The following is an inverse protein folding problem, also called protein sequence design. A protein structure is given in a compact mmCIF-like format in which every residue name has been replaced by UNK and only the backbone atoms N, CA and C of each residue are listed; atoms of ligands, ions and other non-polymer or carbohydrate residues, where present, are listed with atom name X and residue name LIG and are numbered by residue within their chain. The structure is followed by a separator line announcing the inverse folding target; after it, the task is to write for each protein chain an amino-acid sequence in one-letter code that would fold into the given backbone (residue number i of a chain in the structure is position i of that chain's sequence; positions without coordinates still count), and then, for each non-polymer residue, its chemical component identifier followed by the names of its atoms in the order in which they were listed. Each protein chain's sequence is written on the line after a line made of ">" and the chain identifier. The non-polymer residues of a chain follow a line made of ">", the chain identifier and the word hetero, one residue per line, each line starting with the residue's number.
data_IF_361644551406
#
_entry.id   IF_361644551406
#
_cell.length_a   1.000
_cell.length_b   1.000
_cell.length_c   1.000
_cell.angle_alpha   90.00
_cell.angle_beta   90.00
_cell.angle_gamma   90.00
#
_symmetry.space_group_name_H-M   'P 1'
#
loop_
_entity.id
_entity.type
_entity.pdbx_description
1 polymer ?
#
# COMPACT_ATOMS: atom_id res chain seq x y z
N UNK A 1 -24.58 -1.02 15.25
CA UNK A 1 -22.95 -1.80 15.21
C UNK A 1 -22.30 -0.78 15.60
N UNK A 2 -21.36 -1.19 16.48
CA UNK A 2 -19.99 -0.25 16.47
C UNK A 2 -18.94 -0.14 15.24
N UNK A 3 -18.07 0.99 15.01
CA UNK A 3 -17.34 0.39 14.41
C UNK A 3 -16.63 -0.78 14.39
N UNK A 4 -16.05 -1.04 15.78
CA UNK A 4 -15.23 -2.34 15.66
C UNK A 4 -16.19 -3.83 15.27
N UNK A 5 -17.33 -3.58 15.67
CA UNK A 5 -18.08 -4.75 15.26
C UNK A 5 -18.36 -4.83 13.84
N UNK A 6 -18.39 -3.65 12.83
CA UNK A 6 -18.61 -3.47 11.59
C UNK A 6 -17.08 -4.24 10.75
N UNK A 7 -15.85 -3.29 11.24
CA UNK A 7 -14.66 -3.78 10.91
C UNK A 7 -14.74 -5.18 11.15
N UNK A 8 -14.96 -6.11 12.07
CA UNK A 8 -14.88 -7.55 12.54
C UNK A 8 -15.89 -8.35 11.11
N UNK A 9 -16.85 -7.62 11.31
CA UNK A 9 -18.16 -8.14 9.84
C UNK A 9 -17.43 -8.44 8.29
N UNK A 10 -16.43 -7.59 8.30
CA UNK A 10 -15.78 -7.13 6.89
C UNK A 10 -14.40 -7.58 6.87
N UNK A 11 -14.30 -8.42 7.59
CA UNK A 11 -12.85 -8.94 7.26
C UNK A 11 -12.72 -10.15 6.96
N UNK A 12 -14.03 -10.65 6.44
CA UNK A 12 -14.12 -12.13 5.65
C UNK A 12 -15.17 -11.93 4.69
N UNK A 13 -15.20 -10.66 4.08
CA UNK A 13 -16.10 -10.27 2.49
C UNK A 13 -14.94 -11.25 1.41
N UNK A 14 -13.63 -10.71 1.44
CA UNK A 14 -12.98 -11.38 0.78
C UNK A 14 -11.97 -12.62 1.64
N UNK A 15 -11.96 -13.58 0.78
CA UNK A 15 -10.90 -14.67 1.03
C UNK A 15 -10.22 -15.70 -0.27
N UNK A 16 -8.74 -16.09 -0.06
CA UNK A 16 -8.37 -16.36 -1.25
C UNK A 16 -8.82 -18.09 -0.48
N UNK A 17 -8.51 -18.63 -1.38
CA UNK A 17 -9.50 -20.21 -1.37
C UNK A 17 -8.42 -20.73 -2.70
N UNK A 18 -8.53 -22.03 -2.35
CA UNK A 18 -7.57 -23.09 -3.30
C UNK A 18 -8.92 -24.02 -3.77
N UNK A 19 -8.96 -24.22 -5.27
CA UNK A 19 -9.72 -24.47 -6.12
C UNK A 19 -9.66 -26.33 -6.23
N UNK A 20 -10.30 -26.74 -6.41
CA UNK A 20 -9.80 -28.85 -6.81
C UNK A 20 -8.67 -28.87 -7.59
N UNK A 21 -8.13 -28.16 -8.62
CA UNK A 21 -6.46 -28.82 -9.10
C UNK A 21 -5.37 -27.62 -8.40
N UNK A 22 -5.45 -27.11 -7.33
CA UNK A 22 -4.62 -26.30 -6.01
C UNK A 22 -4.40 -24.70 -6.44
N UNK A 23 -5.25 -24.24 -7.51
CA UNK A 23 -5.24 -22.97 -8.08
C UNK A 23 -5.52 -21.99 -6.97
N UNK A 24 -5.34 -20.87 -6.50
CA UNK A 24 -5.85 -19.79 -5.85
C UNK A 24 -6.72 -19.21 -6.61
N UNK A 25 -7.88 -18.61 -5.57
CA UNK A 25 -8.80 -17.65 -6.34
C UNK A 25 -9.84 -17.05 -5.13
N UNK A 26 -10.28 -15.72 -5.46
CA UNK A 26 -10.91 -14.99 -4.68
C UNK A 26 -12.03 -15.18 -4.53
N UNK A 27 -12.84 -15.32 -3.44
CA UNK A 27 -14.15 -16.11 -3.02
C UNK A 27 -14.70 -14.63 -1.65
N UNK A 28 -15.38 -14.52 -2.47
CA UNK A 28 -16.17 -13.17 -1.78
C UNK A 28 -17.68 -13.73 -0.76
N UNK A 29 -17.77 -13.57 0.44
CA UNK A 29 -18.61 -14.14 1.15
C UNK A 29 -19.97 -13.03 1.27
N UNK A 30 -20.74 -13.21 1.04
CA UNK A 30 -22.25 -12.69 0.55
C UNK A 30 -22.62 -12.11 1.92
N UNK A 31 -21.83 -11.06 2.29
CA UNK A 31 -22.69 -10.50 3.93
C UNK A 31 -23.37 -9.40 3.64
N UNK A 32 -24.59 -9.84 3.93
CA UNK A 32 -25.88 -8.68 4.01
C UNK A 32 -25.91 -7.31 4.07
N UNK A 33 -25.69 -7.10 2.99
CA UNK A 33 -25.39 -5.33 3.71
C UNK A 33 -26.77 -4.56 2.51
N UNK A 34 -27.72 -4.02 3.14
CA UNK A 34 -28.63 -3.57 2.19
C UNK A 34 -28.18 -2.55 1.75
N UNK A 35 -26.94 -2.05 1.20
CA UNK A 35 -26.58 -0.86 0.30
C UNK A 35 -26.15 -1.10 -1.19
N UNK A 36 -27.02 -0.58 -1.57
CA UNK A 36 -27.21 -0.24 -3.06
C UNK A 36 -25.62 -0.20 -3.81
N UNK A 37 -24.59 0.20 -3.18
CA UNK A 37 -23.25 -0.16 -3.38
C UNK A 37 -22.63 -1.52 -3.53
N UNK A 38 -22.93 -2.24 -2.54
CA UNK A 38 -22.85 -2.98 -2.44
C UNK A 38 -22.85 -4.75 -3.11
N UNK A 39 -24.46 -4.50 -3.48
CA UNK A 39 -24.94 -5.56 -4.63
C UNK A 39 -24.10 -5.37 -6.06
N UNK A 40 -23.87 -4.26 -5.93
CA UNK A 40 -23.85 -3.80 -7.64
C UNK A 40 -22.13 -3.30 -7.93
N UNK A 41 -21.22 -3.12 -7.32
CA UNK A 41 -19.95 -2.84 -7.53
C UNK A 41 -18.70 -4.48 -7.30
N UNK A 42 -18.68 -5.10 -8.51
CA UNK A 42 -17.68 -5.87 -8.27
C UNK A 42 -16.10 -5.11 -7.60
N UNK A 43 -15.72 -6.37 -6.71
CA UNK A 43 -14.26 -5.94 -6.26
C UNK A 43 -13.38 -6.02 -7.28
N UNK A 44 -12.43 -5.09 -7.43
CA UNK A 44 -11.07 -5.50 -8.18
C UNK A 44 -9.71 -5.83 -7.44
N UNK A 45 -8.90 -6.36 -8.15
CA UNK A 45 -7.35 -6.48 -7.61
C UNK A 45 -6.80 -5.34 -8.68
N UNK A 46 -5.87 -4.94 -7.61
CA UNK A 46 -4.98 -3.92 -8.78
C UNK A 46 -3.83 -4.85 -9.01
N UNK A 47 -3.08 -4.84 -10.60
CA UNK A 47 -1.77 -5.40 -10.60
C UNK A 47 -0.93 -3.87 -11.47
N UNK A 48 0.15 -3.84 -10.59
CA UNK A 48 0.83 -2.80 -11.07
C UNK A 48 1.94 -3.73 -11.83
N UNK A 49 2.22 -3.35 -12.91
CA UNK A 49 2.94 -3.51 -14.48
C UNK A 49 3.95 -2.05 -14.17
N UNK A 50 5.47 -2.72 -14.50
CA UNK A 50 6.60 -1.92 -15.20
C UNK A 50 6.76 -2.39 -16.41
N UNK A 51 7.13 -1.52 -17.53
CA UNK A 51 8.13 -1.49 -19.05
C UNK A 51 9.14 -2.41 -18.77
N UNK A 52 9.97 -2.42 -17.85
CA UNK A 52 11.11 -3.13 -17.55
C UNK A 52 11.63 -3.60 -16.24
N UNK A 53 11.18 -4.79 -16.37
CA UNK A 53 11.06 -5.32 -14.17
C UNK A 53 12.88 -5.40 -14.28
N UNK A 54 13.74 -5.46 -14.57
CA UNK A 54 15.09 -5.37 -14.80
C UNK A 54 15.66 -4.00 -14.55
N UNK A 55 15.23 -3.16 -15.03
CA UNK A 55 15.65 -1.84 -14.65
C UNK A 55 16.27 -1.26 -12.90
N UNK A 56 17.34 -0.98 -13.07
CA UNK A 56 17.38 -0.17 -11.34
C UNK A 56 17.37 0.96 -11.66
N UNK A 57 16.56 1.66 -12.50
CA UNK A 57 16.23 3.22 -12.01
C UNK A 57 14.74 2.70 -12.21
N UNK A 58 13.95 3.87 -11.00
CA UNK A 58 12.93 4.13 -10.38
C UNK A 58 11.80 4.81 -11.73
N UNK A 59 11.69 4.08 -12.68
CA UNK A 59 10.93 4.65 -14.00
C UNK A 59 9.68 5.47 -13.22
N UNK A 60 9.06 6.24 -14.00
CA UNK A 60 7.67 6.78 -13.83
C UNK A 60 6.26 6.00 -14.44
N UNK A 61 6.88 5.03 -15.05
CA UNK A 61 5.84 4.33 -15.98
C UNK A 61 5.50 3.05 -15.29
N UNK A 62 5.36 3.05 -13.86
CA UNK A 62 4.53 2.10 -13.27
C UNK A 62 2.87 2.04 -13.81
N UNK A 63 2.21 0.87 -14.42
CA UNK A 63 1.03 1.23 -14.95
C UNK A 63 0.30 0.57 -13.54
N UNK A 64 -1.02 0.74 -13.54
CA UNK A 64 -2.03 0.15 -12.33
C UNK A 64 -3.02 -0.64 -13.66
N UNK A 65 -3.21 -1.85 -13.28
CA UNK A 65 -3.98 -2.35 -14.33
C UNK A 65 -4.97 -3.25 -12.96
N UNK A 66 -6.93 -3.30 -13.30
CA UNK A 66 -7.72 -3.30 -12.94
C UNK A 66 -8.14 -4.97 -12.94
N UNK A 67 -8.35 -5.70 -12.17
CA UNK A 67 -9.09 -6.86 -13.31
C UNK A 67 -9.73 -7.27 -12.26
N UNK A 68 -11.20 -7.43 -12.82
CA UNK A 68 -12.32 -8.19 -11.36
C UNK A 68 -11.64 -9.22 -10.73
N UNK A 69 -12.23 -9.02 -9.58
CA UNK A 69 -11.62 -9.95 -8.69
C UNK A 69 -12.23 -11.65 -8.48
N UNK A 70 -13.60 -11.24 -9.46
CA UNK A 70 -14.02 -12.65 -10.13
C UNK A 70 -12.99 -13.72 -11.15
N UNK A 71 -12.33 -13.01 -11.75
CA UNK A 71 -11.51 -13.59 -12.98
C UNK A 71 -10.21 -13.08 -12.43
N UNK A 72 -9.71 -12.94 -11.30
CA UNK A 72 -8.27 -12.00 -10.64
C UNK A 72 -7.69 -13.35 -10.48
N UNK A 73 -6.59 -13.86 -10.94
CA UNK A 73 -5.48 -14.25 -10.73
C UNK A 73 -4.89 -14.45 -9.35
N UNK A 74 -5.75 -15.09 -8.16
CA UNK A 74 -5.53 -14.58 -6.57
C UNK A 74 -3.90 -15.10 -5.89
N UNK A 75 -2.85 -15.61 -6.92
CA UNK A 75 -1.74 -16.41 -6.97
C UNK A 75 -0.90 -14.15 -7.11
N UNK A 76 -1.63 -13.61 -7.95
CA UNK A 76 -0.66 -12.18 -8.15
C UNK A 76 -0.88 -11.45 -7.39
N UNK A 77 -0.09 -10.65 -6.55
CA UNK A 77 -0.11 -9.68 -5.59
C UNK A 77 0.71 -8.67 -5.74
N UNK A 78 0.61 -7.20 -5.95
CA UNK A 78 0.94 -6.24 -5.83
C UNK A 78 1.77 -6.04 -7.35
N UNK A 79 3.27 -6.31 -7.42
CA UNK A 79 3.95 -6.36 -8.65
C UNK A 79 3.85 -7.37 -9.36
N UNK A 80 3.79 -7.34 -11.06
CA UNK A 80 3.87 -8.27 -11.93
C UNK A 80 4.97 -9.58 -11.73
N UNK A 81 6.31 -8.64 -11.13
CA UNK A 81 7.61 -9.23 -10.96
C UNK A 81 7.39 -10.29 -9.57
N UNK A 82 6.75 -10.03 -8.80
CA UNK A 82 6.65 -10.92 -7.80
C UNK A 82 6.21 -12.34 -7.98
N UNK A 83 6.81 -13.19 -7.94
CA UNK A 83 6.52 -14.46 -8.11
C UNK A 83 6.71 -15.63 -6.46
N UNK A 84 5.72 -16.08 -6.24
CA UNK A 84 5.49 -17.57 -5.24
C UNK A 84 7.28 -18.43 -5.31
N UNK A 85 7.94 -18.80 -4.58
CA UNK A 85 8.76 -19.46 -4.37
C UNK A 85 8.07 -20.90 -4.71
N UNK A 86 7.29 -21.26 -4.70
CA UNK A 86 6.37 -22.56 -5.37
C UNK A 86 4.72 -22.85 -4.97
N UNK A 87 4.15 -23.35 -5.92
CA UNK A 87 2.83 -23.29 -5.62
C UNK A 87 2.16 -23.98 -4.11
N UNK A 88 2.94 -24.57 -3.62
CA UNK A 88 3.15 -25.60 -2.39
C UNK A 88 3.24 -24.59 -1.27
N UNK A 89 3.83 -23.82 -1.36
CA UNK A 89 4.05 -22.66 -0.22
C UNK A 89 2.80 -21.42 -0.16
N UNK A 90 2.65 -21.50 -1.52
CA UNK A 90 0.97 -20.58 -2.06
C UNK A 90 -0.06 -21.08 -0.91
N UNK A 91 -0.39 -22.19 -1.42
CA UNK A 91 -1.12 -22.98 -0.77
C UNK A 91 -1.44 -23.10 0.65
N UNK A 92 0.00 -23.39 1.42
CA UNK A 92 0.35 -23.59 2.69
C UNK A 92 0.03 -22.13 3.34
N UNK A 93 0.24 -21.22 2.44
CA UNK A 93 0.08 -19.63 2.67
C UNK A 93 -1.44 -19.68 3.16
N UNK A 94 -2.57 -20.21 1.89
CA UNK A 94 -3.99 -19.69 1.97
C UNK A 94 -4.56 -20.77 3.24
N UNK A 95 -3.78 -21.57 3.72
CA UNK A 95 -4.24 -22.09 4.69
C UNK A 95 -3.95 -21.63 5.89
N UNK A 96 -2.71 -21.50 6.17
CA UNK A 96 -2.40 -20.32 7.78
C UNK A 96 -2.93 -19.17 7.42
N UNK A 97 -3.17 -18.58 6.13
CA UNK A 97 -4.47 -17.39 6.19
C UNK A 97 -6.01 -17.12 7.05
N UNK A 98 -6.09 -19.42 6.90
CA UNK A 98 -7.48 -19.03 7.44
C UNK A 98 -7.39 -19.50 9.11
N UNK A 99 -6.24 -19.48 9.59
CA UNK A 99 -6.10 -19.78 11.09
C UNK A 99 -6.52 -18.49 11.64
N UNK A 100 -6.10 -18.21 12.85
CA UNK A 100 -6.62 -17.33 14.16
C UNK A 100 -5.17 -16.75 13.91
N UNK A 101 -5.76 -15.19 14.49
CA UNK A 101 -4.20 -14.31 14.73
C UNK A 101 -3.11 -14.56 15.62
N UNK A 102 -2.67 -15.78 16.34
CA UNK A 102 -1.98 -16.14 17.10
C UNK A 102 -1.17 -17.08 16.26
N UNK A 103 -1.77 -18.00 15.66
CA UNK A 103 -1.24 -19.16 14.96
C UNK A 103 -0.30 -18.46 13.65
N UNK A 104 -1.01 -17.50 12.82
CA UNK A 104 -0.28 -16.42 12.18
C UNK A 104 0.67 -15.65 12.38
N UNK A 105 0.30 -15.05 13.76
CA UNK A 105 1.70 -14.17 13.92
C UNK A 105 2.88 -15.10 14.40
N UNK A 106 2.87 -16.14 15.02
CA UNK A 106 3.50 -17.12 15.60
C UNK A 106 4.85 -17.98 14.30
N UNK A 107 3.47 -17.89 13.04
CA UNK A 107 4.46 -18.82 12.22
C UNK A 107 5.34 -17.84 11.03
N UNK A 108 4.59 -16.18 11.19
CA UNK A 108 5.67 -15.19 10.61
C UNK A 108 6.86 -14.83 11.38
N UNK A 109 6.39 -14.78 12.79
CA UNK A 109 8.10 -14.60 13.61
C UNK A 109 8.82 -15.47 13.93
N UNK A 110 8.45 -17.03 13.32
CA UNK A 110 9.51 -17.92 13.26
C UNK A 110 10.17 -17.85 11.70
N UNK A 111 9.52 -17.55 10.56
CA UNK A 111 10.13 -17.24 9.62
C UNK A 111 10.86 -15.99 9.34
N UNK A 112 10.71 -14.93 9.98
CA UNK A 112 11.29 -13.53 10.04
C UNK A 112 12.33 -13.59 10.94
N UNK A 113 12.54 -14.93 11.88
CA UNK A 113 13.41 -14.90 12.80
C UNK A 113 14.55 -16.03 12.21
N UNK A 114 14.24 -16.53 11.30
CA UNK A 114 15.27 -17.67 10.43
C UNK A 114 16.14 -17.13 9.58
N UNK A 115 15.03 -16.00 8.76
CA UNK A 115 15.65 -15.26 8.21
C UNK A 115 16.87 -14.22 8.59
N UNK A 116 16.65 -13.77 9.42
CA UNK A 116 17.68 -13.01 10.01
C UNK A 116 18.68 -13.74 11.01
N UNK A 117 18.56 -14.65 11.25
CA UNK A 117 19.62 -15.83 11.67
C UNK A 117 20.73 -16.30 10.45
N UNK A 118 19.95 -16.43 9.30
CA UNK A 118 20.67 -17.47 8.18
C UNK A 118 21.68 -16.18 7.37
N UNK A 119 21.99 -14.87 7.91
CA UNK A 119 23.49 -13.89 7.12
C UNK A 119 24.47 -13.76 8.47
N UNK A 120 25.47 -14.08 8.12
CA UNK A 120 26.58 -13.74 8.80
C UNK A 120 26.66 -11.74 8.90
N UNK A 121 27.45 -12.10 10.33
CA UNK A 121 27.70 -10.30 10.26
C UNK A 121 28.37 -9.24 9.70
N UNK A 122 29.60 -10.30 8.51
CA UNK A 122 30.10 -9.63 7.84
C UNK A 122 29.23 -9.07 6.98
N UNK A 123 28.38 -9.78 6.02
CA UNK A 123 27.91 -9.47 4.86
C UNK A 123 26.51 -8.76 5.35
N UNK A 124 25.94 -8.12 6.59
CA UNK A 124 24.73 -7.42 6.60
C UNK A 124 25.13 -5.72 6.41
N UNK A 125 24.10 -5.19 5.37
CA UNK A 125 24.52 -3.86 5.07
C UNK A 125 24.56 -2.70 5.97
N UNK A 126 25.30 -2.08 5.96
CA UNK A 126 25.80 -0.85 6.62
C UNK A 126 25.14 0.32 6.57
N UNK A 127 24.18 1.16 7.79
CA UNK A 127 23.52 2.45 7.48
C UNK A 127 24.43 3.35 8.17
N UNK A 128 25.12 4.39 7.09
CA UNK A 128 25.75 5.44 8.25
C UNK A 128 25.01 6.74 8.45
N UNK A 129 24.84 7.21 9.50
CA UNK A 129 24.16 8.72 9.70
C UNK A 129 24.80 10.05 9.91
N UNK A 130 24.72 10.91 9.50
CA UNK A 130 25.67 11.83 9.57
C UNK A 130 25.41 12.69 10.60
N UNK A 131 23.97 13.04 10.61
CA UNK A 131 23.23 14.03 11.08
C UNK A 131 21.87 13.41 12.08
N UNK A 132 20.97 13.58 12.86
CA UNK A 132 19.76 13.15 13.45
C UNK A 132 18.84 14.29 12.12
N UNK A 133 19.11 15.50 11.77
CA UNK A 133 18.10 16.41 11.22
C UNK A 133 18.07 15.57 9.47
N UNK A 134 19.21 15.05 9.09
CA UNK A 134 19.54 14.31 7.87
C UNK A 134 18.83 12.86 7.67
N UNK A 135 18.72 12.69 9.10
CA UNK A 135 18.80 10.59 9.43
C UNK A 135 17.61 10.46 8.21
N UNK A 136 16.17 10.60 8.11
CA UNK A 136 15.40 10.22 7.15
C UNK A 136 15.87 9.92 5.97
N UNK A 137 16.34 11.47 5.06
CA UNK A 137 16.66 11.91 3.43
C UNK A 137 17.89 10.52 3.34
N UNK A 138 18.81 10.40 4.66
CA UNK A 138 20.28 9.43 4.25
C UNK A 138 19.74 7.74 4.62
N UNK A 139 18.82 7.79 5.45
CA UNK A 139 18.07 6.47 5.70
C UNK A 139 17.92 5.84 4.44
N UNK A 140 16.07 6.66 3.74
CA UNK A 140 15.69 6.12 2.87
C UNK A 140 16.31 5.99 1.57
N UNK A 141 17.39 6.55 1.35
CA UNK A 141 18.36 7.03 -0.01
C UNK A 141 19.18 5.36 0.34
N UNK A 142 19.72 5.13 1.72
CA UNK A 142 20.55 3.91 1.96
C UNK A 142 20.15 2.80 1.80
N UNK A 143 18.92 2.79 2.43
CA UNK A 143 17.78 1.66 2.52
C UNK A 143 17.67 1.53 1.17
N UNK A 144 17.45 2.44 0.05
CA UNK A 144 16.88 1.85 -1.48
C UNK A 144 18.64 1.22 -2.27
N UNK A 145 19.09 1.63 -1.66
CA UNK A 145 20.30 1.28 -2.19
C UNK A 145 20.99 -0.01 -1.97
N UNK A 146 20.67 -0.68 -0.81
CA UNK A 146 21.20 -2.06 -0.72
C UNK A 146 20.55 -3.40 -1.55
N UNK A 147 21.47 -3.58 -2.25
CA UNK A 147 21.52 -4.89 -2.84
C UNK A 147 20.19 -5.69 -2.77
N UNK A 148 19.46 -6.02 -3.52
CA UNK A 148 18.01 -6.85 -3.15
C UNK A 148 17.99 -8.02 -2.35
N UNK A 149 19.55 -9.02 -2.42
CA UNK A 149 19.86 -10.13 -1.83
C UNK A 149 19.88 -9.80 -0.80
N UNK A 150 20.56 -8.47 -0.27
CA UNK A 150 20.89 -8.13 1.42
C UNK A 150 19.41 -7.55 1.56
N UNK A 151 18.50 -7.32 1.38
CA UNK A 151 17.21 -6.54 1.52
C UNK A 151 16.45 -7.11 2.56
N UNK A 152 16.83 -8.57 2.74
CA UNK A 152 16.02 -8.95 3.96
C UNK A 152 16.99 -9.51 5.41
N UNK A 153 18.28 -8.95 5.24
CA UNK A 153 19.35 -9.81 5.62
C UNK A 153 19.35 -8.35 6.97
N UNK A 154 20.07 -9.08 8.47
CA UNK A 154 19.86 -7.80 9.14
C UNK A 154 20.66 -6.71 9.39
N UNK A 155 20.09 -5.54 9.66
CA UNK A 155 20.51 -3.86 9.70
C UNK A 155 21.80 -3.67 10.28
N UNK A 156 22.79 -3.19 10.20
CA UNK A 156 23.88 -2.36 11.40
C UNK A 156 23.80 -0.93 11.09
N UNK A 157 23.95 -0.22 12.03
CA UNK A 157 23.38 1.36 11.99
C UNK A 157 24.88 1.65 12.42
N UNK A 158 25.32 2.93 12.25
CA UNK A 158 26.14 3.44 12.56
C UNK A 158 25.91 5.25 12.92
N UNK A 159 26.23 6.17 13.34
CA UNK A 159 26.37 7.42 13.81
C UNK A 159 27.82 7.73 13.80
N UNK A 160 28.13 8.52 12.48
CA UNK A 160 29.74 9.41 11.97
C UNK A 160 30.20 9.81 13.64
N UNK A 161 29.31 10.73 14.31
CA UNK A 161 29.75 11.67 15.53
C UNK A 161 29.92 10.69 16.89
N UNK A 162 29.90 9.12 16.96
CA UNK A 162 29.47 8.55 17.88
C UNK A 162 30.27 7.32 17.71
N UNK A 163 31.89 7.65 17.76
CA UNK A 163 32.51 6.62 17.84
C UNK A 163 33.08 5.65 19.35
N UNK A 164 32.82 6.41 20.26
CA UNK A 164 33.21 6.23 21.00
C UNK A 164 31.76 6.69 22.65
N UNK A 165 31.17 5.54 22.96
CA UNK A 165 30.49 5.85 24.48
C UNK A 165 29.28 5.72 24.97
N UNK A 166 28.36 5.13 23.83
CA UNK A 166 27.01 4.58 24.30
C UNK A 166 27.07 3.46 23.90
N UNK A 167 26.70 2.79 24.97
CA UNK A 167 26.05 0.95 24.99
C UNK A 167 24.40 1.09 24.70
N UNK A 168 24.00 1.63 23.81
CA UNK A 168 22.81 2.07 23.64
C UNK A 168 22.47 1.13 22.18
N UNK A 169 20.99 0.94 22.30
CA UNK A 169 20.85 0.44 21.18
C UNK A 169 20.46 0.96 19.66
N UNK A 170 21.93 1.71 19.43
CA UNK A 170 21.62 2.63 18.19
C UNK A 170 20.54 2.09 16.99
N UNK A 171 20.34 0.83 17.12
CA UNK A 171 19.23 0.74 16.05
C UNK A 171 17.73 0.62 16.21
N UNK A 172 17.64 0.95 17.50
CA UNK A 172 15.88 0.91 18.18
C UNK A 172 16.02 2.54 18.10
N UNK A 173 17.27 3.68 18.53
CA UNK A 173 17.04 4.61 17.92
C UNK A 173 16.77 4.89 16.90
N UNK A 174 17.53 4.71 15.99
CA UNK A 174 17.54 5.31 14.55
C UNK A 174 16.49 4.70 13.99
N UNK A 175 15.61 3.77 14.39
CA UNK A 175 14.28 3.37 13.89
C UNK A 175 13.04 4.06 14.33
N UNK A 176 12.99 4.56 15.56
CA UNK A 176 12.27 5.59 16.22
C UNK A 176 11.90 6.57 15.59
N UNK A 177 13.38 7.61 15.31
CA UNK A 177 13.29 8.36 14.62
C UNK A 177 12.83 8.91 13.30
N UNK A 178 13.24 7.86 12.39
CA UNK A 178 12.74 7.19 10.99
C UNK A 178 11.55 7.29 11.03
N UNK A 179 10.80 6.66 11.73
CA UNK A 179 9.54 5.86 11.89
C UNK A 179 9.06 7.31 12.44
N UNK A 180 9.11 8.05 13.30
CA UNK A 180 8.30 9.26 13.78
C UNK A 180 8.60 10.70 12.67
N UNK A 181 9.57 10.63 11.55
CA UNK A 181 9.78 11.75 10.64
C UNK A 181 9.12 11.20 9.43
N UNK A 182 9.15 10.24 9.18
CA UNK A 182 7.92 9.41 8.47
C UNK A 182 6.89 9.74 8.25
N UNK A 183 6.17 10.19 9.30
CA UNK A 183 4.78 10.99 9.28
C UNK A 183 4.45 12.26 9.86
N UNK A 184 5.11 12.39 9.19
CA UNK A 184 5.63 14.14 9.44
C UNK A 184 5.39 14.79 8.06
N UNK A 185 4.25 15.71 7.81
CA UNK A 185 4.08 16.61 6.61
C UNK A 185 5.90 16.96 5.74
N UNK A 186 6.44 17.01 6.41
CA UNK A 186 7.93 17.50 5.95
C UNK A 186 8.51 16.41 5.08
N UNK A 187 8.28 15.20 5.25
CA UNK A 187 8.47 14.32 4.58
C UNK A 187 8.27 14.24 2.81
N UNK A 188 7.26 15.01 2.49
CA UNK A 188 6.52 14.49 1.64
C UNK A 188 6.30 13.56 1.06
N UNK A 189 6.20 12.14 1.75
CA UNK A 189 6.22 10.63 1.19
C UNK A 189 4.78 10.33 1.74
N UNK A 190 4.09 11.16 2.69
CA UNK A 190 2.70 10.36 3.09
C UNK A 190 2.14 11.81 3.33
N UNK A 191 0.84 11.41 2.99
CA UNK A 191 -0.76 12.15 3.91
C UNK A 191 -1.59 11.66 4.82
N UNK A 192 -2.05 12.48 5.68
CA UNK A 192 -2.89 12.44 6.36
C UNK A 192 -4.10 11.91 5.54
N UNK A 193 -4.90 10.62 5.96
CA UNK A 193 -6.23 10.74 5.17
C UNK A 193 -7.43 10.38 6.63
N UNK A 194 -6.96 9.88 7.27
CA UNK A 194 -7.72 10.02 8.60
C UNK A 194 -6.91 10.43 9.82
N UNK A 195 -7.26 12.04 10.97
CA UNK A 195 -6.30 12.48 12.27
C UNK A 195 -5.96 11.64 13.02
N UNK A 196 -7.60 11.29 13.13
CA UNK A 196 -8.07 10.35 14.11
C UNK A 196 -7.56 8.95 14.59
N UNK A 197 -7.44 8.39 13.46
CA UNK A 197 -6.38 6.89 13.62
C UNK A 197 -5.26 7.31 12.66
N UNK A 198 -4.57 8.22 12.84
CA UNK A 198 -3.43 8.35 12.45
C UNK A 198 -2.70 7.66 11.23
N UNK A 199 -3.62 7.49 10.43
CA UNK A 199 -3.99 7.07 9.01
C UNK A 199 -3.43 7.66 7.79
N UNK A 200 -2.39 7.33 7.03
CA UNK A 200 -1.84 8.04 6.04
C UNK A 200 -1.53 7.30 4.63
N UNK A 201 -1.49 7.80 3.58
CA UNK A 201 -1.60 7.51 2.41
C UNK A 201 -0.71 7.84 1.70
N UNK A 202 -0.01 7.68 0.47
CA UNK A 202 1.36 8.22 -0.31
C UNK A 202 0.47 9.38 -0.78
N UNK A 203 1.92 10.42 -0.73
CA UNK A 203 1.77 11.34 -1.16
C UNK A 203 1.63 11.83 -2.92
N UNK A 204 0.31 12.07 -3.69
CA UNK A 204 -0.20 12.41 -4.85
C UNK A 204 1.25 13.42 -5.40
N UNK A 205 1.35 14.39 -4.80
CA UNK A 205 2.02 15.42 -5.05
C UNK A 205 3.70 15.37 -5.04
N UNK A 206 3.94 14.27 -4.32
CA UNK A 206 5.66 13.91 -4.28
C UNK A 206 6.84 14.47 -5.29
N UNK A 207 6.35 14.21 -6.68
CA UNK A 207 7.26 14.57 -7.55
C UNK A 207 7.64 16.17 -7.43
N UNK A 208 6.63 17.01 -7.21
CA UNK A 208 6.32 18.44 -7.14
C UNK A 208 7.35 18.50 -5.50
N UNK A 209 7.09 18.27 -4.41
CA UNK A 209 7.41 18.41 -3.26
C UNK A 209 9.08 17.86 -2.91
N UNK A 210 9.55 16.42 -3.68
CA UNK A 210 10.76 16.30 -3.27
C UNK A 210 11.34 15.82 -4.97
N UNK A 211 10.86 16.50 -5.67
CA UNK A 211 11.74 16.36 -7.65
C UNK A 211 11.47 15.22 -8.05
N UNK A 212 12.40 14.96 -8.89
CA UNK A 212 12.19 13.54 -9.91
C UNK A 212 12.96 12.74 -8.85
N UNK A 213 13.63 12.80 -8.35
CA UNK A 213 14.37 11.33 -7.60
C UNK A 213 12.88 10.77 -6.50
N UNK A 214 11.69 11.12 -6.41
CA UNK A 214 10.93 11.40 -5.52
C UNK A 214 10.98 9.50 -5.08
N UNK A 215 10.58 8.79 -6.17
CA UNK A 215 10.31 7.49 -6.30
C UNK A 215 11.25 6.67 -5.70
N UNK A 216 13.02 7.10 -5.00
CA UNK A 216 13.96 6.43 -4.79
C UNK A 216 13.27 6.67 -2.90
N UNK A 217 12.65 7.50 -2.92
CA UNK A 217 12.29 7.26 -1.43
C UNK A 217 11.17 6.93 -0.88
N UNK A 218 10.02 6.88 -2.12
CA UNK A 218 8.86 5.61 -1.78
C UNK A 218 9.68 4.60 -0.95
N UNK A 219 10.27 4.18 -2.21
CA UNK A 219 10.79 2.72 -2.23
C UNK A 219 11.94 2.10 -1.39
N UNK A 220 12.64 3.12 -0.77
CA UNK A 220 13.53 3.14 0.58
C UNK A 220 12.60 2.80 2.08
N UNK A 221 11.49 3.74 1.61
CA UNK A 221 10.32 3.87 3.16
C UNK A 221 9.33 2.80 2.61
N UNK A 222 9.28 1.73 1.54
CA UNK A 222 8.58 0.99 1.87
C UNK A 222 10.05 0.26 1.93
N UNK A 223 11.10 -0.17 1.89
CA UNK A 223 11.85 -0.84 2.32
C UNK A 223 11.97 -0.56 4.42
N UNK A 224 12.25 0.34 4.25
CA UNK A 224 11.79 0.73 5.75
C UNK A 224 10.55 0.33 6.53
N UNK A 225 9.45 -0.08 5.85
CA UNK A 225 7.99 -0.41 6.66
C UNK A 225 8.47 -1.96 6.73
N UNK A 226 8.87 -2.83 5.92
CA UNK A 226 9.06 -3.69 5.17
C UNK A 226 9.98 -4.08 6.84
N UNK A 227 11.01 -3.23 6.76
CA UNK A 227 11.82 -3.74 7.91
C UNK A 227 11.58 -3.76 9.03
N UNK A 228 10.55 -3.04 9.29
CA UNK A 228 9.68 -2.99 10.63
C UNK A 228 8.84 -3.77 11.07
N UNK A 229 8.56 -4.84 9.67
CA UNK A 229 7.46 -5.64 10.24
C UNK A 229 8.33 -6.76 10.40
N UNK A 230 9.63 -6.92 9.92
CA UNK A 230 10.71 -8.42 9.74
C UNK A 230 11.20 -8.16 11.65
N UNK A 231 11.34 -7.31 12.01
CA UNK A 231 12.14 -6.57 13.29
C UNK A 231 11.37 -6.37 14.33
N UNK A 232 10.25 -6.76 13.98
CA UNK A 232 8.85 -6.50 15.19
C UNK A 232 8.76 -5.13 15.60
N UNK A 233 9.34 -4.43 15.28
CA UNK A 233 9.56 -2.57 14.94
C UNK A 233 7.50 -2.33 14.56
N UNK A 234 7.65 -1.05 15.56
CA UNK A 234 6.24 -0.73 15.64
C UNK A 234 6.33 0.76 15.62
N UNK A 235 5.43 1.17 14.24
CA UNK A 235 4.81 2.30 13.23
C UNK A 235 4.37 3.14 14.33
N UNK A 236 4.62 4.76 14.41
CA UNK A 236 3.63 5.47 14.76
C UNK A 236 2.26 5.86 14.19
N UNK A 237 2.42 5.37 13.20
CA UNK A 237 1.01 5.46 12.38
C UNK A 237 0.55 4.52 11.53
N UNK A 238 -0.72 4.62 11.10
CA UNK A 238 -0.92 3.19 9.97
C UNK A 238 -1.08 4.00 8.41
N UNK A 239 -0.71 2.45 7.78
CA UNK A 239 -0.92 2.54 6.44
C UNK A 239 -2.76 2.66 5.83
N UNK A 240 -3.17 3.53 5.02
CA UNK A 240 -4.46 3.58 4.89
C UNK A 240 -4.48 2.27 4.39
N UNK A 241 -6.38 1.79 4.34
CA UNK A 241 -6.60 0.53 4.03
C UNK A 241 -6.67 0.38 2.68
N UNK A 242 -6.64 1.16 1.44
CA UNK A 242 -5.96 0.30 0.68
C UNK A 242 -5.07 0.65 0.18
N UNK A 243 -4.17 1.08 0.45
CA UNK A 243 -2.14 0.74 0.62
C UNK A 243 -1.97 -0.55 0.85
N UNK A 244 -2.92 -0.45 2.28
CA UNK A 244 -3.03 -2.26 2.96
C UNK A 244 -3.21 -3.70 2.05
N UNK A 245 -4.83 -2.96 1.59
CA UNK A 245 -5.39 -4.50 0.47
C UNK A 245 -4.15 -4.49 -0.75
N UNK A 246 -3.83 -3.65 -1.23
CA UNK A 246 -2.74 -3.53 -2.31
C UNK A 246 -1.23 -4.22 -1.96
N UNK A 247 -0.63 -4.13 -0.59
CA UNK A 247 0.09 -5.02 -0.61
C UNK A 247 -0.23 -6.25 0.00
N UNK A 248 -1.18 -6.74 0.56
CA UNK A 248 -1.74 -8.02 0.22
C UNK A 248 -2.26 -8.61 -0.79
N UNK A 249 -2.73 -7.74 -1.76
CA UNK A 249 -3.03 -8.32 -2.89
C UNK A 249 -5.01 -8.31 -3.05
N UNK A 250 -5.33 -7.53 -1.87
CA UNK A 250 -6.77 -8.27 -1.06
C UNK A 250 -7.73 -7.12 -2.02
N UNK A 251 -8.96 -7.64 -3.09
CA UNK A 251 -9.80 -6.78 -3.55
C UNK A 251 -10.58 -5.31 -2.87
N UNK A 252 -10.30 -4.60 -4.06
CA UNK A 252 -10.82 -3.66 -3.86
C UNK A 252 -12.50 -3.18 -4.07
N UNK A 253 -13.24 -2.23 -3.19
CA UNK A 253 -14.31 -1.99 -3.61
C UNK A 253 -14.30 -0.43 -3.21
N UNK A 254 -15.90 0.17 -3.88
CA UNK A 254 -15.83 1.78 -3.81
C UNK A 254 -15.90 1.92 -1.80
N UNK A 255 -16.76 1.21 -1.33
CA UNK A 255 -17.27 1.16 0.22
C UNK A 255 -15.51 1.32 0.63
N UNK A 256 -14.58 0.86 0.36
CA UNK A 256 -13.19 0.71 0.97
C UNK A 256 -13.13 2.32 1.22
N UNK A 257 -13.48 3.11 0.61
CA UNK A 257 -13.47 4.53 0.67
C UNK A 257 -13.82 5.63 1.73
N UNK A 258 -15.07 4.62 2.38
CA UNK A 258 -15.59 4.82 3.54
C UNK A 258 -14.46 5.43 4.42
N UNK A 259 -13.22 4.34 4.41
CA UNK A 259 -12.45 4.12 5.58
C UNK A 259 -11.19 4.92 4.99
N UNK A 260 -11.19 5.74 3.94
CA UNK A 260 -10.39 6.27 3.52
C UNK A 260 -10.47 8.04 3.29
N UNK A 261 -11.53 8.33 2.96
CA UNK A 261 -12.28 9.86 2.35
C UNK A 261 -13.78 9.54 2.93
N UNK A 262 -14.03 9.41 3.86
CA UNK A 262 -15.85 9.43 4.25
C UNK A 262 -16.72 10.36 3.73
N UNK A 263 -15.95 11.70 3.04
CA UNK A 263 -16.71 12.69 2.58
C UNK A 263 -16.70 12.10 0.73
N UNK A 264 -15.29 11.78 0.54
CA UNK A 264 -15.83 11.84 -0.95
C UNK A 264 -16.86 10.38 -0.92
N UNK A 265 -16.69 9.24 -0.59
CA UNK A 265 -17.49 8.51 -0.15
C UNK A 265 -18.95 8.61 -0.20
N UNK A 266 -19.69 9.38 0.62
CA UNK A 266 -20.66 10.03 0.57
C UNK A 266 -21.17 10.51 -0.11
N UNK A 267 -20.52 11.58 -1.06
CA UNK A 267 -20.19 12.26 -2.02
C UNK A 267 -20.68 11.14 -3.87
N UNK A 268 -20.01 10.53 -3.89
CA UNK A 268 -20.17 9.62 -4.39
C UNK A 268 -21.11 8.62 -4.21
N UNK A 269 -21.80 8.06 -3.30
CA UNK A 269 -22.70 7.49 -3.27
C UNK A 269 -24.09 8.55 -3.50
N UNK A 270 -24.11 9.48 -3.06
CA UNK A 270 -24.96 10.45 -3.39
C UNK A 270 -25.14 10.64 -4.98
N UNK A 271 -23.92 11.05 -5.69
CA UNK A 271 -24.50 10.86 -6.98
C UNK A 271 -24.62 9.29 -7.48
N UNK A 272 -24.97 8.23 -7.19
CA UNK A 272 -25.36 7.25 -7.67
C UNK A 272 -26.61 7.20 -7.62
N UNK A 273 -26.98 7.60 -6.10
CA UNK A 273 -28.63 7.44 -5.75
C UNK A 273 -29.50 8.67 -6.44
N UNK A 274 -28.71 9.71 -6.98
CA UNK A 274 -29.44 11.03 -7.74
C UNK A 274 -30.17 10.42 -8.66
N UNK A 275 -31.61 10.83 -8.96
CA UNK A 275 -32.02 10.86 -10.59
C UNK A 275 -31.54 12.14 -11.03
N UNK A 276 -31.71 12.22 -12.35
CA UNK A 276 -31.34 13.82 -13.04
C UNK A 276 -30.07 14.18 -12.44
N UNK A 277 -28.88 13.52 -12.35
CA UNK A 277 -27.71 14.05 -12.02
C UNK A 277 -27.03 15.18 -12.43
N UNK A 278 -27.68 15.44 -13.88
CA UNK A 278 -27.15 16.42 -14.62
C UNK A 278 -27.35 17.84 -13.98
N UNK A 279 -28.50 18.13 -13.76
CA UNK A 279 -28.33 19.59 -12.35
C UNK A 279 -27.46 19.66 -11.81
N UNK A 280 -26.64 18.80 -11.57
CA UNK A 280 -25.41 18.72 -10.34
C UNK A 280 -24.41 19.11 -11.13
N UNK A 281 -24.30 19.77 -12.15
CA UNK A 281 -23.33 20.12 -13.32
C UNK A 281 -21.98 19.46 -13.02
N UNK A 282 -21.73 18.33 -12.81
CA UNK A 282 -20.13 17.33 -12.57
C UNK A 282 -19.92 17.19 -14.16
N UNK A 283 -18.30 17.04 -14.52
CA UNK A 283 -17.75 16.31 -15.25
C UNK A 283 -16.71 15.60 -14.78
N UNK A 284 -16.38 14.67 -16.03
CA UNK A 284 -15.17 13.73 -16.30
C UNK A 284 -13.65 14.42 -15.57
N UNK A 285 -13.41 15.38 -14.28
CA UNK A 285 -12.47 16.01 -14.06
C UNK A 285 -12.57 15.97 -12.94
N UNK A 286 -11.17 16.51 -12.46
CA UNK A 286 -10.43 16.26 -10.99
C UNK A 286 -9.62 17.57 -10.56
N UNK A 287 -9.37 18.49 -9.55
CA UNK A 287 -8.35 19.69 -9.36
C UNK A 287 -7.74 18.68 -8.36
N UNK A 288 -6.38 18.81 -8.97
CA UNK A 288 -5.25 18.00 -7.83
C UNK A 288 -5.00 19.78 -7.43
N UNK A 289 -4.43 19.81 -6.16
CA UNK A 289 -3.99 20.72 -5.22
C UNK A 289 -2.60 20.13 -5.01
N UNK A 290 -1.29 21.03 -5.09
CA UNK A 290 -0.42 21.09 -4.69
C UNK A 290 -0.10 21.78 -3.52
N UNK A 291 0.98 20.86 -2.81
CA UNK A 291 1.86 21.95 -1.33
C UNK A 291 1.70 23.31 -1.77
N UNK A 292 2.32 23.69 -2.51
CA UNK A 292 2.64 25.18 -3.04
C UNK A 292 0.99 25.92 -3.77
N UNK A 293 0.00 25.40 -3.39
CA UNK A 293 -1.24 26.09 -4.21
C UNK A 293 -1.29 25.91 -5.19
N UNK A 294 -0.33 25.48 -5.96
CA UNK A 294 -0.72 25.40 -7.61
C UNK A 294 -2.16 24.41 -7.85
N UNK A 295 -2.94 24.46 -8.40
CA UNK A 295 -4.56 23.72 -8.97
C UNK A 295 -3.85 23.15 -10.55
N UNK A 296 -3.57 21.66 -10.78
CA UNK A 296 -3.81 21.53 -11.71
C UNK A 296 -5.36 20.78 -12.37
N UNK A 297 -5.75 20.35 -13.57
CA UNK A 297 -7.12 19.91 -14.00
C UNK A 297 -6.61 18.30 -14.62
N UNK A 298 -7.11 17.11 -14.03
CA UNK A 298 -6.75 16.28 -14.81
C UNK A 298 -8.14 15.64 -15.21
N UNK A 299 -8.10 14.72 -16.50
CA UNK A 299 -9.41 14.81 -16.82
C UNK A 299 -9.03 13.18 -16.58
N UNK A 300 -10.44 12.37 -15.85
CA UNK A 300 -10.57 10.99 -15.42
C UNK A 300 -11.04 10.11 -16.47
N UNK A 301 -11.41 10.50 -18.05
CA UNK A 301 -11.21 10.09 -18.74
C UNK A 301 -10.96 10.64 -20.30
N UNK A 302 -10.53 9.81 -21.40
CA UNK A 302 -10.14 11.38 -22.62
C UNK A 302 -11.13 12.59 -22.97
N UNK A 303 -10.62 13.56 -22.69
CA UNK A 303 -11.54 15.02 -22.72
C UNK A 303 -12.59 15.29 -21.55
N UNK A 304 -12.52 14.16 -20.21
CA UNK A 304 -13.33 14.37 -19.24
C UNK A 304 -13.78 15.93 -19.53
N UNK A 305 -13.10 17.02 -18.99
CA UNK A 305 -13.50 18.10 -18.40
C UNK A 305 -14.85 18.32 -19.58
N UNK A 306 -14.70 17.65 -20.44
CA UNK A 306 -15.97 18.52 -21.89
C UNK A 306 -17.40 17.36 -21.82
N UNK A 307 -17.19 16.04 -20.91
CA UNK A 307 -18.20 15.43 -20.42
C UNK A 307 -18.81 15.49 -19.54
N UNK A 308 -20.20 15.94 -19.63
CA UNK A 308 -21.08 16.01 -18.48
C UNK A 308 -21.45 14.83 -17.98
N UNK A 309 -21.38 14.34 -16.40
CA UNK A 309 -22.18 13.42 -15.83
C UNK A 309 -23.59 13.47 -16.37
N UNK A 310 -24.19 12.26 -16.51
CA UNK A 310 -25.39 11.98 -16.42
C UNK A 310 -25.68 10.58 -16.21
N UNK A 311 -27.27 10.36 -15.61
CA UNK A 311 -27.80 9.23 -15.49
C UNK A 311 -27.36 7.94 -16.34
N UNK A 312 -27.06 8.21 -16.93
CA UNK A 312 -26.33 7.02 -17.71
C UNK A 312 -24.80 6.72 -17.53
N UNK A 313 -24.25 7.24 -17.10
CA UNK A 313 -22.78 7.37 -17.27
C UNK A 313 -22.40 7.58 -16.00
N UNK A 314 -22.89 7.90 -14.93
CA UNK A 314 -22.54 8.61 -13.62
C UNK A 314 -21.63 7.33 -13.02
N UNK A 315 -22.11 5.83 -12.94
CA UNK A 315 -21.78 4.58 -12.46
C UNK A 315 -20.11 4.88 -13.04
N UNK A 316 -19.83 5.22 -14.44
CA UNK A 316 -18.22 5.29 -14.65
C UNK A 316 -17.46 6.32 -13.73
N UNK A 317 -18.25 7.59 -13.85
CA UNK A 317 -17.68 8.69 -13.14
C UNK A 317 -17.04 8.28 -11.75
N UNK A 318 -18.23 7.88 -10.77
CA UNK A 318 -18.13 7.16 -9.66
C UNK A 318 -16.55 6.38 -9.22
N UNK A 319 -16.52 5.15 -10.53
CA UNK A 319 -15.62 4.70 -10.63
C UNK A 319 -14.21 5.10 -11.16
N UNK A 320 -14.22 5.98 -11.97
CA UNK A 320 -12.89 6.57 -12.12
C UNK A 320 -12.78 7.49 -11.06
N UNK A 321 -13.59 8.01 -10.87
CA UNK A 321 -13.09 8.84 -9.20
C UNK A 321 -12.34 8.20 -8.00
N UNK A 322 -13.22 7.10 -8.52
CA UNK A 322 -12.36 6.26 -6.73
C UNK A 322 -11.25 5.91 -7.04
N UNK A 323 -10.74 5.28 -8.52
CA UNK A 323 -9.50 4.57 -9.08
C UNK A 323 -8.24 5.93 -9.15
N UNK A 324 -8.95 7.04 -9.72
CA UNK A 324 -8.03 8.14 -9.40
C UNK A 324 -7.82 8.73 -8.39
N UNK A 325 -8.48 8.63 -7.21
CA UNK A 325 -8.48 9.39 -5.51
C UNK A 325 -7.54 8.54 -5.26
N UNK A 326 -7.56 6.94 -5.19
CA UNK A 326 -6.74 6.34 -4.21
C UNK A 326 -5.76 5.48 -4.66
N UNK A 327 -5.53 5.48 -6.08
CA UNK A 327 -4.63 4.48 -6.92
C UNK A 327 -4.07 5.73 -8.28
N UNK A 328 -4.58 5.74 -8.88
CA UNK A 328 -4.06 6.47 -10.57
C UNK A 328 -3.13 7.50 -9.96
N UNK A 329 -3.58 8.38 -8.86
CA UNK A 329 -2.80 9.97 -8.77
C UNK A 329 -1.49 9.33 -7.79
N UNK A 330 -1.41 8.16 -7.50
CA UNK A 330 0.13 7.77 -6.47
C UNK A 330 0.59 6.62 -7.42
N UNK A 331 0.42 5.78 -8.45
CA UNK A 331 0.75 5.06 -9.24
C UNK A 331 2.16 4.64 -9.36
N UNK A 332 2.78 5.65 -9.46
CA UNK A 332 4.14 5.43 -9.70
C UNK A 332 5.26 5.25 -7.73
N UNK A 333 4.31 6.41 -7.46
CA UNK A 333 5.13 6.09 -6.17
C UNK A 333 4.40 4.64 -5.59
N UNK A 334 2.59 4.09 -5.71
CA UNK A 334 2.64 2.89 -5.28
C UNK A 334 3.32 1.81 -5.85
N UNK A 335 3.97 1.74 -6.73
CA UNK A 335 4.67 0.86 -7.22
C UNK A 335 6.25 0.82 -6.32
N UNK A 336 6.56 1.77 -6.45
CA UNK A 336 7.87 1.82 -5.83
C UNK A 336 7.75 1.67 -4.31
N UNK A 337 6.98 2.22 -3.42
CA UNK A 337 6.83 1.42 -2.32
C UNK A 337 6.31 0.17 -2.18
N UNK A 338 5.79 -0.52 -2.55
CA UNK A 338 5.10 -1.65 -2.94
C UNK A 338 6.21 -2.88 -3.29
N UNK A 339 7.13 -2.38 -3.92
CA UNK A 339 8.62 -3.07 -4.54
C UNK A 339 9.50 -3.16 -3.11
N UNK A 340 9.69 -2.04 -2.62
CA UNK A 340 10.48 -2.00 -1.00
C UNK A 340 9.92 -2.61 -0.25
N UNK A 341 8.48 -3.17 -0.12
CA UNK A 341 8.05 -4.00 1.12
C UNK A 341 7.97 -5.52 0.60
N UNK A 342 7.93 -5.68 -0.56
CA UNK A 342 7.90 -7.15 -0.93
C UNK A 342 9.33 -7.73 -1.08
N UNK A 343 10.49 -6.98 -1.39
CA UNK A 343 11.51 -6.55 -1.43
C UNK A 343 12.55 -7.60 -0.12
N UNK A 344 11.73 -6.84 0.99
CA UNK A 344 11.92 -7.19 2.47
C UNK A 344 10.87 -8.27 3.23
N UNK A 345 9.77 -8.06 2.70
CA UNK A 345 8.86 -9.38 3.31
C UNK A 345 8.26 -9.77 2.44
N UNK A 346 9.13 -11.41 2.54
CA UNK A 346 8.05 -12.62 1.38
C UNK A 346 6.63 -12.15 1.37
N UNK A 347 5.99 -12.17 0.50
CA UNK A 347 4.51 -11.98 0.02
C UNK A 347 3.91 -13.18 0.53
N UNK A 348 4.48 -14.25 0.97
CA UNK A 348 3.68 -15.51 1.39
C UNK A 348 3.08 -14.92 2.59
N UNK A 349 3.99 -14.47 3.53
CA UNK A 349 3.98 -13.68 4.98
C UNK A 349 3.14 -12.82 4.65
N UNK A 350 3.13 -11.73 4.23
CA UNK A 350 2.16 -10.38 4.20
C UNK A 350 0.66 -11.38 3.95
N UNK A 351 0.46 -12.11 2.85
CA UNK A 351 -1.07 -13.17 2.73
C UNK A 351 -1.61 -13.88 3.81
N UNK A 352 -0.61 -13.86 5.22
CA UNK A 352 -1.67 -14.43 6.34
C UNK A 352 -1.76 -13.50 6.88
N UNK A 353 -2.20 -12.02 6.27
CA UNK A 353 -2.52 -11.21 7.03
C UNK A 353 -4.14 -10.73 6.09
N UNK A 354 -5.19 -10.48 7.19
CA UNK A 354 -6.67 -10.33 6.54
C UNK A 354 -6.64 -8.66 6.85
N UNK A 355 -6.58 -7.79 5.60
CA UNK A 355 -6.95 -6.69 6.01
C UNK A 355 -8.02 -6.60 5.61
N UNK A 356 -8.90 -6.10 7.13
CA UNK A 356 -10.28 -5.52 7.08
C UNK A 356 -10.41 -3.95 7.26
N UNK A 357 -11.68 -3.55 6.42
CA UNK A 357 -12.05 -2.35 6.60
C UNK A 357 -12.07 -2.11 8.21
#
# INVERSE_FOLDING_TARGET
>A
MSPIQRRARFRKEWQRKVDVQGRPFWFRNAVDIGSVTHANTPGFVVQLTRPNDKATEYSSATSVEYVDAASADASRVGLSSVSFASMEKLQEAVELASKDFPNKYAHFVSQTASMLADVDMAHRPKLSIMKKRLALKQSLQQLSAIPVEQARSGLEVTLERQAMAQTGNLHREWFIEVAEKLALPESGLFTCTNRVDQTYHLNASASTDLGPGHLMYFHGAGRFVGRALVDGGVLPFHLSLPLLKVLVGTPLMLDDLQFFDPELHKSLTQVLETKGVESVGLDFSVNQVARDGSVSVVDLIPNGRNIAVTDENKALFVERKFKYTVLESVASQLGAFVQGVHEVVPVELLMLTRVSR
#
